data_IF_148416478623
#
_entry.id   IF_148416478623
#
_cell.length_a   1.000
_cell.length_b   1.000
_cell.length_c   1.000
_cell.angle_alpha   90.00
_cell.angle_beta   90.00
_cell.angle_gamma   90.00
#
_symmetry.space_group_name_H-M   'P 1'
#
loop_
_entity.id
_entity.type
_entity.pdbx_description
1 polymer ?
#
# COMPACT_ATOMS: atom_id res chain seq x y z
N UNK A 1 4.52 -8.05 -5.65
CA UNK A 1 4.65 -6.77 -6.82
C UNK A 1 5.50 -6.08 -6.64
N UNK A 2 6.29 -5.25 -7.23
CA UNK A 2 7.46 -5.16 -7.42
C UNK A 2 7.65 -3.91 -8.78
N UNK A 3 8.46 -2.47 -8.66
CA UNK A 3 9.01 -1.98 -9.70
C UNK A 3 9.62 -2.68 -10.78
N UNK A 4 9.88 -2.34 -11.68
CA UNK A 4 10.91 -2.81 -13.07
C UNK A 4 12.14 -2.49 -12.55
N UNK A 5 12.75 -2.44 -11.82
CA UNK A 5 14.32 -2.50 -11.60
C UNK A 5 14.81 -3.65 -11.82
N UNK A 6 16.02 -3.68 -11.95
CA UNK A 6 16.69 -4.47 -12.81
C UNK A 6 17.26 -5.91 -12.01
N UNK A 7 16.91 -5.53 -10.90
CA UNK A 7 16.76 -7.12 -9.91
C UNK A 7 15.91 -7.43 -9.83
N UNK A 8 14.60 -6.91 -10.02
CA UNK A 8 13.36 -7.41 -10.08
C UNK A 8 12.93 -8.26 -11.58
N UNK A 9 13.60 -7.36 -12.49
CA UNK A 9 13.12 -7.76 -13.93
C UNK A 9 14.38 -8.60 -14.75
N UNK A 10 15.15 -9.46 -13.73
CA UNK A 10 16.35 -10.17 -14.02
C UNK A 10 16.02 -11.80 -14.64
N UNK A 11 16.83 -12.42 -15.74
CA UNK A 11 16.23 -14.15 -15.82
C UNK A 11 16.39 -14.52 -14.55
N UNK A 12 17.31 -14.64 -13.22
CA UNK A 12 17.69 -14.90 -12.35
C UNK A 12 16.25 -14.82 -11.26
N UNK A 13 15.56 -14.00 -11.38
CA UNK A 13 14.23 -13.37 -10.32
C UNK A 13 13.28 -13.92 -10.84
N UNK A 14 12.84 -14.24 -12.52
CA UNK A 14 11.87 -15.32 -12.75
C UNK A 14 12.37 -16.55 -12.21
N UNK A 15 14.25 -17.27 -12.87
CA UNK A 15 13.63 -18.41 -12.31
C UNK A 15 13.51 -18.97 -10.58
N UNK A 16 14.21 -17.56 -9.84
CA UNK A 16 14.11 -17.52 -8.45
C UNK A 16 12.35 -17.68 -8.35
N UNK A 17 11.69 -17.35 -9.21
CA UNK A 17 9.82 -17.29 -8.84
C UNK A 17 9.33 -18.60 -9.23
N UNK A 18 9.96 -18.95 -10.28
CA UNK A 18 9.42 -20.07 -10.58
C UNK A 18 9.94 -21.38 -9.60
N UNK A 19 10.67 -21.51 -9.06
CA UNK A 19 11.37 -22.41 -8.42
C UNK A 19 10.21 -22.42 -6.72
N UNK A 20 10.81 -21.33 -6.43
CA UNK A 20 9.57 -21.22 -4.90
C UNK A 20 8.04 -20.71 -4.85
N UNK A 21 7.60 -21.17 -6.81
CA UNK A 21 6.30 -21.37 -7.37
C UNK A 21 5.19 -20.14 -6.55
N UNK A 22 5.70 -18.82 -6.97
CA UNK A 22 5.30 -17.61 -6.63
C UNK A 22 4.98 -17.02 -7.48
N UNK A 23 3.93 -16.06 -8.09
CA UNK A 23 3.92 -15.27 -9.37
C UNK A 23 4.47 -13.71 -8.68
N UNK A 24 5.65 -13.45 -9.59
CA UNK A 24 6.05 -12.04 -9.58
C UNK A 24 5.52 -11.03 -10.66
N UNK A 25 4.99 -10.08 -9.59
CA UNK A 25 3.85 -9.43 -10.63
C UNK A 25 4.74 -7.51 -10.64
N UNK A 26 4.53 -6.81 -11.77
CA UNK A 26 5.77 -5.93 -11.37
C UNK A 26 4.55 -4.96 -11.90
N UNK A 27 4.98 -3.22 -11.28
CA UNK A 27 4.12 -2.05 -11.42
C UNK A 27 4.47 -1.49 -12.85
N UNK A 28 2.82 -1.45 -13.48
CA UNK A 28 3.96 -0.38 -14.66
C UNK A 28 4.20 0.75 -14.39
N UNK A 29 5.93 0.85 -15.64
CA UNK A 29 6.56 2.37 -15.34
C UNK A 29 5.69 3.56 -15.32
N UNK A 30 4.61 3.44 -15.83
CA UNK A 30 3.43 4.80 -15.57
C UNK A 30 2.72 5.19 -14.85
N UNK A 31 3.09 4.01 -13.69
CA UNK A 31 1.67 3.73 -12.29
C UNK A 31 2.84 4.27 -10.85
N UNK A 32 3.61 4.96 -11.03
CA UNK A 32 4.80 4.78 -9.65
C UNK A 32 3.39 5.27 -8.28
N UNK A 33 2.18 5.33 -8.53
CA UNK A 33 1.60 5.28 -7.42
C UNK A 33 1.25 4.38 -6.77
N UNK A 34 1.06 3.20 -7.33
CA UNK A 34 1.18 1.49 -6.96
C UNK A 34 2.39 1.73 -5.72
N UNK A 35 3.11 2.56 -5.79
CA UNK A 35 4.47 2.12 -4.98
C UNK A 35 4.71 2.99 -3.71
N UNK A 36 3.74 3.66 -3.61
CA UNK A 36 3.64 4.76 -2.56
C UNK A 36 3.23 4.29 -1.29
N UNK A 37 3.09 3.18 -1.04
CA UNK A 37 2.73 2.84 0.37
C UNK A 37 4.24 2.09 0.59
N UNK A 38 4.50 1.30 -0.65
CA UNK A 38 5.97 0.40 0.10
C UNK A 38 7.04 1.65 0.78
N UNK A 39 6.81 2.84 -0.48
CA UNK A 39 7.97 3.97 -0.15
C UNK A 39 7.76 5.02 1.22
N UNK A 40 6.43 5.01 1.78
CA UNK A 40 6.18 5.47 3.25
C UNK A 40 6.47 4.34 4.10
N UNK A 41 6.70 3.03 3.82
CA UNK A 41 7.11 2.02 5.03
C UNK A 41 8.65 2.54 4.73
N UNK A 42 9.37 2.47 3.60
CA UNK A 42 10.35 2.06 3.70
C UNK A 42 11.40 3.62 4.71
N UNK A 43 10.47 4.98 4.51
CA UNK A 43 10.89 5.67 5.40
C UNK A 43 10.00 5.29 6.77
N UNK A 44 9.31 4.88 7.05
CA UNK A 44 9.39 4.87 8.55
C UNK A 44 10.30 3.53 9.38
N UNK A 45 10.58 2.63 8.46
CA UNK A 45 12.10 2.09 8.82
C UNK A 45 12.75 2.62 8.60
N UNK A 46 13.11 3.74 7.84
CA UNK A 46 14.40 4.33 7.69
C UNK A 46 14.42 5.14 9.32
N UNK A 47 13.59 5.96 9.50
CA UNK A 47 13.19 6.75 10.48
C UNK A 47 13.34 5.96 12.14
N UNK A 48 12.79 4.88 12.28
CA UNK A 48 13.02 4.13 13.18
C UNK A 48 14.42 3.63 13.17
N UNK A 49 15.39 3.58 12.63
CA UNK A 49 16.70 3.05 12.28
C UNK A 49 17.31 4.29 12.84
N UNK A 50 17.18 5.71 12.32
CA UNK A 50 17.97 6.69 13.16
C UNK A 50 17.68 6.55 14.08
N UNK A 51 16.42 6.95 14.66
CA UNK A 51 15.96 6.72 16.21
C UNK A 51 16.80 6.22 16.83
N UNK A 52 16.90 4.94 16.47
CA UNK A 52 17.58 3.79 17.50
C UNK A 52 18.88 4.10 17.19
N UNK A 53 19.82 4.79 15.96
CA UNK A 53 20.85 5.04 16.04
C UNK A 53 22.12 6.28 17.27
N UNK A 54 20.86 6.83 17.75
CA UNK A 54 20.49 7.88 18.34
C UNK A 54 20.18 7.89 19.76
N UNK A 55 19.77 6.23 19.56
CA UNK A 55 19.34 6.28 21.76
C UNK A 55 20.49 5.28 21.92
N UNK A 56 21.38 4.76 20.68
CA UNK A 56 22.13 3.07 21.12
C UNK A 56 21.57 1.64 20.79
N UNK A 57 19.99 2.02 20.42
CA UNK A 57 19.29 0.57 20.37
C UNK A 57 19.92 0.06 19.36
N UNK A 58 19.99 -1.82 19.21
CA UNK A 58 20.13 -2.28 17.97
C UNK A 58 19.15 -2.09 17.39
N UNK A 59 19.72 -1.97 16.14
CA UNK A 59 18.45 -2.49 15.07
C UNK A 59 17.08 -3.59 15.32
N UNK A 60 17.40 -4.53 16.01
CA UNK A 60 16.40 -5.70 16.19
C UNK A 60 15.43 -5.63 17.26
N UNK A 61 16.17 -4.97 18.04
CA UNK A 61 15.27 -4.15 19.23
C UNK A 61 14.02 -2.67 18.65
N UNK A 62 14.81 -2.32 17.92
CA UNK A 62 13.93 -1.36 16.81
C UNK A 62 12.57 -1.79 16.09
N UNK A 63 13.17 -3.16 15.10
CA UNK A 63 12.57 -3.60 14.52
C UNK A 63 11.38 -4.53 15.52
N UNK A 64 11.65 -4.60 16.63
CA UNK A 64 10.35 -5.83 17.52
C UNK A 64 9.55 -4.58 18.19
N UNK A 65 10.01 -2.96 18.15
CA UNK A 65 9.21 -2.29 18.45
C UNK A 65 7.96 -1.58 17.46
N UNK A 66 8.35 -2.11 16.01
CA UNK A 66 7.74 -1.38 15.40
C UNK A 66 6.89 -2.13 15.16
N UNK A 67 7.16 -4.10 15.12
CA UNK A 67 6.16 -5.04 15.11
C UNK A 67 5.51 -4.92 15.73
N UNK A 68 5.81 -4.37 17.14
CA UNK A 68 5.06 -4.65 18.19
C UNK A 68 3.84 -3.49 18.54
N UNK A 69 3.80 -2.50 17.51
CA UNK A 69 3.70 -1.16 18.28
C UNK A 69 1.65 -1.65 17.56
N UNK A 70 0.80 -1.35 17.63
CA UNK A 70 -0.53 -1.40 17.33
C UNK A 70 -0.66 -0.13 16.12
N UNK A 71 -1.37 -0.71 15.35
CA UNK A 71 -1.98 0.31 13.51
C UNK A 71 -2.80 1.91 14.45
N UNK A 72 -3.64 1.32 15.06
CA UNK A 72 -4.48 2.41 15.58
C UNK A 72 -5.00 1.64 17.16
N UNK A 73 -5.77 2.27 17.93
CA UNK A 73 -6.41 2.32 19.14
C UNK A 73 -7.36 0.77 19.65
N UNK A 74 -7.37 1.10 17.87
CA UNK A 74 -8.71 -0.37 17.77
C UNK A 74 -8.29 -1.39 16.94
N UNK A 75 -7.26 -1.09 16.20
CA UNK A 75 -6.33 -2.28 15.09
C UNK A 75 -4.84 -2.73 16.19
N UNK A 76 -4.67 -4.16 16.09
CA UNK A 76 -3.64 -4.86 16.83
C UNK A 76 -2.54 -5.04 16.11
N UNK A 77 -1.43 -4.84 16.38
CA UNK A 77 0.08 -4.51 15.94
C UNK A 77 0.02 -5.53 14.93
N UNK A 78 1.20 -4.98 14.05
CA UNK A 78 1.61 -5.87 13.19
C UNK A 78 2.15 -7.65 12.80
N UNK A 79 2.81 -7.52 14.33
CA UNK A 79 2.93 -8.77 14.30
C UNK A 79 1.81 -9.56 15.41
N UNK A 80 0.48 -8.81 15.51
CA UNK A 80 -0.07 -9.30 16.51
C UNK A 80 -1.29 -10.18 15.36
N UNK A 81 -1.11 -9.48 13.99
CA UNK A 81 -2.02 -9.61 12.76
C UNK A 81 -1.31 -10.56 12.04
N UNK A 82 -0.10 -10.78 12.29
CA UNK A 82 0.71 -12.02 11.18
C UNK A 82 0.40 -13.31 12.34
N UNK A 83 0.64 -12.87 13.85
CA UNK A 83 0.80 -14.31 14.14
C UNK A 83 -0.18 -14.91 15.00
N UNK A 84 -1.88 -13.82 14.68
CA UNK A 84 -2.76 -13.99 16.05
C UNK A 84 -2.91 -13.92 17.19
N UNK A 85 -1.16 -13.38 17.70
CA UNK A 85 -1.35 -13.63 19.38
C UNK A 85 -0.18 -12.28 19.65
N UNK A 86 -0.25 -11.98 20.91
CA UNK A 86 0.58 -10.62 21.46
C UNK A 86 2.14 -10.83 21.50
N UNK A 87 3.35 -10.78 21.04
CA UNK A 87 4.61 -11.21 21.00
C UNK A 87 4.90 -10.51 22.24
N UNK A 88 6.07 -11.09 22.90
CA UNK A 88 6.73 -10.63 23.94
C UNK A 88 7.68 -9.46 23.73
N UNK A 89 7.17 -8.05 24.45
CA UNK A 89 8.55 -7.08 24.13
C UNK A 89 8.89 -6.95 25.66
N UNK A 90 10.02 -5.58 25.59
CA UNK A 90 10.76 -5.48 26.82
C UNK A 90 10.01 -4.74 27.91
N UNK A 91 8.54 -4.80 27.29
CA UNK A 91 7.87 -3.76 28.61
C UNK A 91 6.78 -5.39 29.35
N UNK A 92 6.67 -5.48 30.48
CA UNK A 92 6.11 -6.48 30.91
C UNK A 92 4.65 -6.00 30.70
N UNK A 93 4.14 -6.77 29.62
CA UNK A 93 2.57 -6.94 29.47
C UNK A 93 1.92 -8.23 30.01
N UNK A 94 0.94 -8.18 30.28
CA UNK A 94 0.30 -9.31 30.15
C UNK A 94 -0.16 -9.65 29.15
N UNK A 95 0.15 -10.94 28.95
CA UNK A 95 0.02 -11.39 27.40
C UNK A 95 -1.03 -12.49 27.30
N UNK A 96 -2.73 -11.70 27.14
CA UNK A 96 -4.28 -12.70 27.68
C UNK A 96 -3.73 -13.84 25.81
N UNK A 97 -4.12 -15.10 26.14
CA UNK A 97 -4.28 -16.19 25.01
C UNK A 97 -5.80 -15.71 24.80
N UNK A 98 -6.23 -13.77 24.32
CA UNK A 98 -7.52 -14.27 23.59
C UNK A 98 -6.89 -13.84 21.80
N UNK A 99 -7.47 -14.59 21.33
CA UNK A 99 -7.30 -14.42 19.66
C UNK A 99 -8.17 -13.14 19.86
N UNK A 100 -7.75 -12.32 19.31
CA UNK A 100 -8.62 -10.61 18.89
C UNK A 100 -9.44 -11.53 17.99
N UNK A 101 -10.46 -10.63 17.90
CA UNK A 101 -11.92 -11.36 17.08
C UNK A 101 -11.05 -10.75 15.16
N UNK A 102 -11.26 -12.28 14.54
CA UNK A 102 -10.40 -11.65 13.38
C UNK A 102 -11.84 -11.17 12.80
N UNK A 103 -12.95 -11.21 12.53
CA UNK A 103 -13.60 -10.96 11.59
C UNK A 103 -14.07 -9.20 12.02
N UNK A 104 -13.91 -8.78 12.88
CA UNK A 104 -14.21 -7.69 13.71
C UNK A 104 -13.12 -6.31 12.72
N UNK A 105 -11.65 -6.97 13.20
CA UNK A 105 -10.57 -6.89 12.56
C UNK A 105 -10.70 -6.54 10.83
N UNK A 106 -10.89 -7.73 10.18
CA UNK A 106 -11.15 -7.62 8.96
C UNK A 106 -11.97 -6.41 8.27
N UNK A 107 -12.95 -6.13 8.85
CA UNK A 107 -14.10 -5.40 8.75
C UNK A 107 -13.42 -3.47 8.96
N UNK A 108 -13.04 -3.42 10.36
CA UNK A 108 -12.03 -2.09 10.01
C UNK A 108 -10.89 -2.32 9.38
N UNK A 109 -10.17 -3.26 8.84
CA UNK A 109 -9.17 -2.94 8.10
C UNK A 109 -9.54 -2.38 6.12
N UNK A 110 -10.70 -3.42 6.07
CA UNK A 110 -11.79 -2.66 5.10
C UNK A 110 -12.10 -1.50 4.99
N UNK A 111 -12.92 -1.21 6.48
CA UNK A 111 -13.57 0.51 6.11
C UNK A 111 -12.34 1.39 6.11
N UNK A 112 -11.10 1.04 6.74
CA UNK A 112 -10.09 2.01 6.90
C UNK A 112 -9.24 2.07 5.15
N UNK A 113 -8.95 1.02 4.58
CA UNK A 113 -8.73 1.09 3.02
C UNK A 113 -10.09 1.77 2.08
N UNK A 114 -11.02 1.56 2.36
CA UNK A 114 -12.04 1.82 1.84
C UNK A 114 -12.27 3.79 1.77
N UNK A 115 -12.15 4.06 3.00
CA UNK A 115 -11.70 6.03 3.40
C UNK A 115 -10.78 5.96 2.81
N UNK A 116 -9.65 5.46 2.49
CA UNK A 116 -8.41 6.14 2.27
C UNK A 116 -8.77 6.20 0.51
N UNK A 117 -9.36 5.10 -0.07
CA UNK A 117 -9.64 5.15 -1.13
C UNK A 117 -10.29 6.11 -1.69
N UNK A 118 -11.62 6.26 -1.36
CA UNK A 118 -12.79 7.73 -1.14
C UNK A 118 -12.00 8.58 -1.22
N UNK A 119 -11.23 9.10 0.06
CA UNK A 119 -9.95 10.32 0.24
C UNK A 119 -9.04 10.58 -1.00
N UNK A 120 -8.55 9.49 -1.45
CA UNK A 120 -7.89 9.05 -3.06
C UNK A 120 -8.82 9.65 -3.82
N UNK A 121 -9.62 9.13 -4.55
CA UNK A 121 -10.55 9.54 -5.60
C UNK A 121 -11.03 10.94 -5.00
N UNK A 122 -11.71 11.37 -4.61
CA UNK A 122 -12.19 12.90 -4.00
C UNK A 122 -11.30 14.01 -4.28
N UNK A 123 -10.08 13.53 -4.05
CA UNK A 123 -8.83 14.77 -4.11
C UNK A 123 -7.76 14.36 -5.63
N UNK A 124 -8.43 13.28 -6.46
CA UNK A 124 -8.09 13.22 -7.65
C UNK A 124 -8.93 13.19 -8.67
N UNK A 125 -10.12 13.46 -8.47
CA UNK A 125 -10.94 13.17 -9.66
C UNK A 125 -10.93 15.37 -9.87
N UNK A 126 -10.59 15.10 -11.32
CA UNK A 126 -11.05 16.28 -11.99
C UNK A 126 -12.43 16.52 -12.15
N UNK A 127 -13.42 17.69 -12.07
CA UNK A 127 -14.93 17.77 -12.35
C UNK A 127 -15.15 17.29 -14.00
N UNK A 128 -15.65 16.24 -14.03
CA UNK A 128 -15.66 15.46 -15.08
C UNK A 128 -16.51 16.06 -16.58
N UNK A 129 -16.76 17.23 -16.35
CA UNK A 129 -17.65 18.49 -17.18
C UNK A 129 -16.90 19.41 -17.98
N UNK A 130 -15.40 18.70 -18.79
CA UNK A 130 -14.40 19.63 -19.45
C UNK A 130 -15.52 20.13 -20.68
N UNK A 131 -16.30 21.06 -21.43
CA UNK A 131 -16.95 20.96 -22.41
C UNK A 131 -15.48 20.96 -23.30
N UNK A 132 -15.08 19.82 -24.24
CA UNK A 132 -14.10 20.48 -25.03
C UNK A 132 -14.34 20.41 -26.79
N UNK A 133 -14.20 21.60 -27.37
CA UNK A 133 -14.34 22.15 -28.64
C UNK A 133 -13.24 21.50 -29.33
N UNK A 134 -13.85 20.60 -30.34
CA UNK A 134 -12.74 20.26 -31.57
C UNK A 134 -13.03 20.89 -32.53
N UNK A 135 -12.46 21.47 -33.36
CA UNK A 135 -12.48 21.93 -34.64
C UNK A 135 -12.31 20.75 -35.78
N UNK A 136 -12.94 20.79 -36.60
CA UNK A 136 -13.18 19.99 -38.12
C UNK A 136 -12.36 20.25 -38.49
N UNK A 137 -11.31 19.87 -39.85
CA UNK A 137 -10.05 20.18 -40.12
C UNK A 137 -10.89 20.57 -41.59
N UNK A 138 -12.01 20.03 -42.23
CA UNK A 138 -12.57 20.29 -43.29
C UNK A 138 -13.71 21.89 -43.86
N UNK A 139 -13.98 21.76 -42.45
CA UNK A 139 -15.14 23.19 -42.49
C UNK A 139 -14.57 24.42 -41.54
N UNK A 140 -13.66 23.99 -40.63
CA UNK A 140 -12.86 25.11 -39.67
C UNK A 140 -13.99 25.40 -38.45
N UNK A 141 -15.34 24.56 -38.33
CA UNK A 141 -16.02 24.89 -37.57
C UNK A 141 -16.08 24.33 -36.17
N UNK A 142 -16.23 24.88 -35.46
CA UNK A 142 -16.72 24.26 -33.88
C UNK A 142 -17.38 23.44 -33.46
N UNK A 143 -16.87 22.11 -33.12
CA UNK A 143 -17.83 20.82 -32.76
C UNK A 143 -17.81 20.73 -30.94
N UNK A 144 -18.75 20.63 -30.61
CA UNK A 144 -19.18 20.61 -28.96
C UNK A 144 -18.49 18.75 -29.05
N UNK A 145 -17.81 18.50 -28.42
CA UNK A 145 -17.45 16.84 -27.85
C UNK A 145 -17.59 16.80 -26.49
N UNK A 146 -18.38 15.31 -26.60
CA UNK A 146 -18.65 14.87 -25.22
C UNK A 146 -17.35 13.92 -25.26
N UNK A 147 -16.30 14.30 -24.34
CA UNK A 147 -15.03 13.34 -23.77
C UNK A 147 -15.53 11.95 -22.73
N UNK A 148 -15.94 10.73 -23.25
CA UNK A 148 -16.43 9.50 -23.03
C UNK A 148 -14.86 9.05 -22.50
N UNK A 149 -14.73 9.18 -21.28
CA UNK A 149 -13.38 8.28 -20.24
C UNK A 149 -13.85 6.95 -20.45
N UNK A 150 -13.62 5.91 -20.54
CA UNK A 150 -13.58 4.58 -20.57
C UNK A 150 -12.21 4.85 -19.64
N UNK A 151 -13.13 4.57 -18.47
CA UNK A 151 -11.51 4.57 -17.34
C UNK A 151 -11.28 2.91 -17.09
N UNK A 152 -10.59 2.24 -17.04
CA UNK A 152 -10.30 0.62 -17.02
C UNK A 152 -10.64 0.61 -15.50
N UNK A 153 -11.18 0.62 -14.71
CA UNK A 153 -11.32 0.64 -13.36
C UNK A 153 -9.47 -0.38 -12.81
N UNK A 154 -9.05 0.39 -11.65
CA UNK A 154 -7.89 -0.01 -11.40
C UNK A 154 -8.16 -0.97 -10.23
N UNK A 155 -8.24 -2.28 -10.92
CA UNK A 155 -7.95 -3.35 -10.01
C UNK A 155 -7.04 -3.34 -8.98
N UNK A 156 -7.41 -2.48 -7.99
CA UNK A 156 -6.92 -2.54 -6.75
C UNK A 156 -7.70 -3.31 -5.67
N UNK A 157 -8.12 -4.47 -6.07
CA UNK A 157 -8.55 -5.93 -5.30
C UNK A 157 -7.12 -6.33 -5.22
N UNK A 158 -6.38 -6.41 -3.96
CA UNK A 158 -5.30 -6.75 -3.54
C UNK A 158 -6.08 -7.42 -1.96
N UNK A 159 -6.64 -8.97 -1.58
CA UNK A 159 -6.98 -9.60 -0.56
C UNK A 159 -8.28 -8.28 0.00
#
# INVERSE_FOLDING_TARGET
>A
MSDNGPQYNSAIFVEFARDWNFQHITSSPRYPQSNGFIERQVQTVKNTMKKAKRDNIGVNKALQCLRATPLDSHLPSPAELLLGRKIQTNILTRIRNQSPQKDDIYQRLQTRQDDQKKYFDDKHTSPTTQRTRSQSPESRDWKMGQRKNHKQETRTKVI
#
